data_IF_320659882783
#
_entry.id   IF_320659882783
#
_cell.length_a   1.000
_cell.length_b   1.000
_cell.length_c   1.000
_cell.angle_alpha   90.00
_cell.angle_beta   90.00
_cell.angle_gamma   90.00
#
_symmetry.space_group_name_H-M   'P 1'
#
loop_
_entity.id
_entity.type
_entity.pdbx_description
1 polymer ?
#
# COMPACT_ATOMS: atom_id res chain seq x y z
N UNK A 1 -11.95 2.44 -7.76
CA UNK A 1 -11.10 3.24 -8.37
C UNK A 1 -9.64 3.12 -7.92
N UNK A 2 -8.67 2.48 -9.30
CA UNK A 2 -7.26 1.92 -9.72
C UNK A 2 -6.94 2.84 -9.99
N UNK A 3 -5.37 3.09 -9.35
CA UNK A 3 -4.15 3.97 -10.61
C UNK A 3 -3.16 2.79 -11.41
N UNK A 4 -3.10 2.88 -12.66
CA UNK A 4 -2.56 2.19 -13.80
C UNK A 4 -0.99 3.10 -13.25
N UNK A 5 0.22 2.77 -13.34
CA UNK A 5 1.23 3.58 -13.74
C UNK A 5 2.55 2.69 -13.90
N UNK A 6 3.49 3.35 -14.60
CA UNK A 6 4.54 2.81 -14.85
C UNK A 6 5.69 2.38 -13.86
N UNK A 7 7.10 2.18 -14.69
CA UNK A 7 8.28 2.17 -13.58
C UNK A 7 8.91 3.15 -12.73
N UNK A 8 9.16 2.99 -11.66
CA UNK A 8 9.69 3.15 -10.40
C UNK A 8 8.32 4.73 -10.03
N UNK A 9 7.38 4.19 -9.80
CA UNK A 9 6.28 5.49 -9.73
C UNK A 9 6.46 5.67 -8.06
N UNK A 10 6.11 7.19 -8.15
CA UNK A 10 6.47 7.70 -7.03
C UNK A 10 8.15 8.40 -6.45
N UNK A 11 9.06 8.28 -7.49
CA UNK A 11 10.12 8.56 -7.45
C UNK A 11 10.32 9.89 -7.18
N UNK A 12 11.50 10.18 -6.35
CA UNK A 12 11.84 11.42 -5.62
C UNK A 12 10.40 12.33 -4.86
N UNK A 13 9.10 11.57 -4.95
CA UNK A 13 8.15 11.87 -3.68
C UNK A 13 8.81 11.52 -2.11
N UNK A 14 9.94 11.95 -1.54
CA UNK A 14 9.84 11.64 -0.43
C UNK A 14 9.14 12.87 0.48
N UNK A 15 8.19 13.18 -0.41
CA UNK A 15 6.57 14.14 0.68
C UNK A 15 5.74 12.94 0.75
N UNK A 16 5.00 12.81 2.29
CA UNK A 16 3.89 11.88 1.86
C UNK A 16 2.98 12.49 1.66
N UNK A 17 2.97 14.01 1.34
CA UNK A 17 1.66 14.46 0.85
C UNK A 17 1.00 13.52 -0.61
N UNK A 18 2.30 13.26 -1.60
CA UNK A 18 1.78 12.64 -3.01
C UNK A 18 0.80 11.24 -2.28
N UNK A 19 1.25 10.18 -1.56
CA UNK A 19 0.25 9.27 -1.69
C UNK A 19 -1.11 9.25 -0.69
N UNK A 20 -1.06 10.76 0.34
CA UNK A 20 -2.48 11.16 0.62
C UNK A 20 -3.21 11.97 -0.16
N UNK A 21 -2.60 12.62 -1.30
CA UNK A 21 -3.20 13.43 -2.21
C UNK A 21 -4.03 12.13 -3.26
N UNK A 22 -3.61 11.01 -3.57
CA UNK A 22 -4.49 9.70 -4.29
C UNK A 22 -5.25 9.45 -3.82
N UNK A 23 -4.95 8.87 -1.93
CA UNK A 23 -6.33 8.69 -1.22
C UNK A 23 -7.12 9.54 -1.65
N UNK A 24 -6.70 10.82 -0.97
CA UNK A 24 -8.09 11.91 -1.06
C UNK A 24 -8.80 12.12 -2.49
N UNK A 25 -8.16 12.02 -3.26
CA UNK A 25 -8.60 12.00 -4.47
C UNK A 25 -9.72 10.62 -4.57
N UNK A 26 -9.18 9.53 -4.23
CA UNK A 26 -10.43 8.73 -3.69
C UNK A 26 -9.78 7.00 -4.85
N UNK A 27 -8.63 7.15 -4.65
CA UNK A 27 -7.79 6.23 -5.54
C UNK A 27 -7.55 4.72 -4.18
N UNK A 28 -7.99 3.73 -4.23
CA UNK A 28 -8.61 2.54 -3.43
C UNK A 28 -7.25 1.32 -3.86
N UNK A 29 -6.35 1.95 -4.58
CA UNK A 29 -5.19 0.76 -5.13
C UNK A 29 -4.37 1.26 -6.46
N UNK A 30 -3.19 1.08 -6.29
CA UNK A 30 -2.07 1.37 -7.82
C UNK A 30 -1.73 0.11 -7.67
N UNK A 31 -1.44 -0.32 -9.38
CA UNK A 31 -0.94 -0.59 -10.14
C UNK A 31 0.60 -0.40 -10.66
N UNK A 32 1.60 -1.00 -10.41
CA UNK A 32 2.55 -0.54 -10.88
C UNK A 32 4.08 -1.41 -11.35
N UNK A 33 4.29 -1.35 -12.53
CA UNK A 33 5.75 -1.85 -12.22
C UNK A 33 6.50 -2.32 -11.53
N UNK A 34 6.80 -0.94 -10.95
CA UNK A 34 7.65 -0.71 -9.48
C UNK A 34 7.15 0.53 -8.81
N UNK A 35 7.52 0.77 -7.70
CA UNK A 35 7.67 1.87 -6.34
C UNK A 35 8.68 2.36 -6.17
N UNK A 36 9.01 3.72 -6.02
CA UNK A 36 10.17 4.08 -4.74
C UNK A 36 9.75 3.76 -3.55
N UNK A 37 10.74 3.12 -2.75
CA UNK A 37 10.51 2.47 -1.84
C UNK A 37 9.82 3.39 -0.60
N UNK A 38 9.98 4.41 -0.52
CA UNK A 38 9.87 5.86 0.60
C UNK A 38 7.90 6.15 0.19
N UNK A 39 7.52 5.99 -1.16
CA UNK A 39 6.45 6.31 -1.60
C UNK A 39 5.18 4.97 -1.08
N UNK A 40 6.01 3.39 -1.65
CA UNK A 40 5.76 2.61 -0.96
C UNK A 40 5.05 2.17 0.35
N UNK A 41 5.50 2.55 1.18
CA UNK A 41 5.77 2.65 2.90
C UNK A 41 4.56 3.26 2.97
N UNK A 42 4.55 4.61 2.64
CA UNK A 42 3.52 5.68 2.85
C UNK A 42 2.48 5.33 2.33
N UNK A 43 2.37 4.60 1.33
CA UNK A 43 1.01 4.23 0.69
C UNK A 43 0.75 2.99 1.66
N UNK A 44 1.10 2.01 2.25
CA UNK A 44 1.02 0.71 3.34
C UNK A 44 0.43 1.39 4.69
N UNK A 45 1.19 2.79 4.95
CA UNK A 45 1.12 3.34 5.97
C UNK A 45 -0.34 4.19 6.34
N UNK A 46 -1.01 4.56 4.55
CA UNK A 46 -2.26 4.95 4.71
C UNK A 46 -3.62 3.82 4.04
N UNK A 47 -3.11 3.00 3.84
CA UNK A 47 -4.08 1.98 3.90
C UNK A 47 -4.27 1.88 2.59
N UNK A 48 -3.11 2.06 1.65
CA UNK A 48 -3.50 2.10 0.16
C UNK A 48 -2.60 1.23 -0.32
N UNK A 49 -3.19 0.11 -0.74
CA UNK A 49 -1.94 -0.96 -1.59
C UNK A 49 -1.27 -0.72 -3.07
N UNK A 50 -0.57 -0.54 -2.76
CA UNK A 50 0.42 -0.37 -4.27
C UNK A 50 0.99 -1.81 -4.27
N UNK A 51 0.57 -2.54 -5.49
CA UNK A 51 0.80 -3.57 -6.04
C UNK A 51 1.59 -3.77 -7.31
N UNK A 52 3.07 -4.68 -7.53
CA UNK A 52 3.29 -4.77 -8.65
C UNK A 52 3.19 -5.55 -9.53
N UNK A 53 3.18 -5.38 -11.05
CA UNK A 53 2.43 -6.32 -12.01
C UNK A 53 4.07 -6.56 -13.32
N UNK A 54 4.06 -7.30 -14.09
CA UNK A 54 5.00 -7.18 -15.07
C UNK A 54 4.56 -6.61 -16.09
N UNK A 55 5.50 -5.63 -16.89
CA UNK A 55 5.71 -4.41 -17.69
C UNK A 55 4.14 -4.91 -18.75
N UNK A 56 4.47 -6.15 -19.11
CA UNK A 56 3.17 -6.71 -20.11
C UNK A 56 1.78 -6.08 -19.68
N UNK A 57 1.63 -6.92 -18.44
CA UNK A 57 0.32 -6.85 -17.63
C UNK A 57 -0.56 -5.76 -17.23
N UNK A 58 0.51 -4.81 -17.32
CA UNK A 58 0.83 -3.37 -16.71
C UNK A 58 -0.03 -2.27 -17.95
N UNK A 59 1.03 -2.80 -19.17
CA UNK A 59 0.10 -2.13 -20.54
C UNK A 59 -0.83 -2.76 -20.90
N UNK A 60 -1.02 -4.51 -21.09
CA UNK A 60 -2.33 -4.87 -21.27
C UNK A 60 -3.89 -4.61 -20.27
N UNK A 61 -3.20 -4.11 -19.22
CA UNK A 61 -4.59 -3.69 -18.20
C UNK A 61 -4.89 -2.17 -18.65
N UNK A 62 -3.66 -1.51 -19.22
CA UNK A 62 -4.03 0.00 -19.87
C UNK A 62 -4.76 0.03 -21.02
N UNK A 63 -4.38 -0.78 -22.14
CA UNK A 63 -4.73 -1.02 -23.20
C UNK A 63 -6.28 -1.42 -23.13
N UNK A 64 -6.79 -2.20 -22.13
CA UNK A 64 -8.15 -2.99 -21.64
C UNK A 64 -9.20 -1.66 -21.32
N UNK A 65 -8.56 -0.72 -20.54
CA UNK A 65 -9.48 0.35 -19.59
C UNK A 65 -9.59 1.34 -20.95
N UNK A 66 -8.63 1.48 -21.33
CA UNK A 66 -8.46 2.89 -22.74
C UNK A 66 -9.77 2.04 -23.79
N UNK A 67 -9.90 0.71 -24.23
CA UNK A 67 -10.86 0.47 -24.61
C UNK A 67 -12.31 -0.16 -24.32
N UNK A 68 -12.61 -0.12 -23.03
CA UNK A 68 -13.63 0.37 -22.12
C UNK A 68 -13.60 0.48 -20.67
N UNK A 69 -13.32 2.13 -21.00
CA UNK A 69 -13.15 2.84 -19.56
C UNK A 69 -14.61 2.48 -18.68
N UNK A 70 -15.34 1.60 -18.46
CA UNK A 70 -16.47 1.01 -17.43
C UNK A 70 -16.21 -0.13 -16.84
N UNK A 71 -14.64 -0.50 -17.25
CA UNK A 71 -14.09 -2.09 -17.02
C UNK A 71 -13.94 -1.71 -15.47
N UNK A 72 -14.44 -2.75 -15.10
CA UNK A 72 -13.64 -3.03 -13.62
C UNK A 72 -12.99 -3.68 -13.55
N UNK A 73 -11.85 -3.18 -12.66
CA UNK A 73 -10.61 -3.48 -12.27
C UNK A 73 -10.63 -3.60 -10.67
N UNK A 74 -10.50 -4.97 -10.84
CA UNK A 74 -10.19 -5.86 -9.33
C UNK A 74 -9.16 -6.08 -8.86
N UNK A 75 -8.54 -5.39 -7.25
CA UNK A 75 -7.08 -6.12 -6.76
C UNK A 75 -7.78 -6.62 -5.51
N UNK A 76 -7.13 -8.31 -5.80
CA UNK A 76 -7.40 -9.36 -4.83
C UNK A 76 -6.17 -9.41 -4.00
N UNK A 77 -5.63 -9.07 -2.65
CA UNK A 77 -4.55 -8.99 -2.01
C UNK A 77 -4.22 -10.79 -0.84
N UNK A 78 -5.35 -11.36 -1.06
CA UNK A 78 -5.73 -12.80 -0.54
C UNK A 78 -5.20 -13.66 -1.76
N UNK A 79 -5.82 -13.49 -2.93
CA UNK A 79 -5.18 -14.41 -4.14
C UNK A 79 -3.86 -14.08 -4.84
N UNK A 80 -3.17 -12.58 -4.28
CA UNK A 80 -2.01 -11.75 -4.91
C UNK A 80 -2.77 -11.92 -6.20
N UNK A 81 -3.82 -11.50 -6.95
CA UNK A 81 -4.31 -11.29 -8.40
C UNK A 81 -5.23 -9.72 -8.44
N UNK A 82 -5.08 -9.31 -9.75
CA UNK A 82 -5.83 -8.44 -10.83
C UNK A 82 -6.93 -8.91 -11.51
N UNK A 83 -8.15 -8.67 -11.87
CA UNK A 83 -8.99 -9.22 -13.11
C UNK A 83 -9.53 -8.11 -13.95
N UNK A 84 -9.60 -8.12 -14.52
CA UNK A 84 -9.98 -6.95 -15.65
C UNK A 84 -11.01 -7.76 -16.33
N UNK A 85 -12.46 -7.88 -16.43
CA UNK A 85 -13.49 -8.79 -17.27
C UNK A 85 -12.54 -9.96 -17.53
N UNK A 86 -12.54 -10.63 -18.27
CA UNK A 86 -11.31 -12.07 -18.72
C UNK A 86 -10.36 -12.52 -18.22
N UNK A 87 -9.40 -10.63 -18.54
CA UNK A 87 -8.01 -11.17 -17.88
C UNK A 87 -7.94 -11.16 -16.96
N UNK A 88 -7.28 -11.82 -16.10
CA UNK A 88 -5.99 -11.66 -14.93
C UNK A 88 -4.77 -11.70 -15.45
N UNK A 89 -4.05 -11.47 -14.25
CA UNK A 89 -2.37 -11.39 -14.01
C UNK A 89 -2.24 -11.89 -12.59
N UNK A 90 -1.06 -12.18 -12.10
CA UNK A 90 -0.73 -12.38 -11.11
C UNK A 90 -0.21 -10.85 -10.64
N UNK A 91 -0.38 -10.76 -9.19
CA UNK A 91 0.33 -9.31 -8.88
C UNK A 91 1.94 -9.82 -7.33
N UNK A 92 2.92 -8.72 -7.33
CA UNK A 92 3.81 -8.93 -5.84
C UNK A 92 3.31 -7.72 -5.17
N UNK A 93 3.17 -8.01 -3.89
CA UNK A 93 3.50 -6.96 -2.79
C UNK A 93 4.31 -7.30 -1.60
N UNK A 94 5.01 -6.83 -0.78
CA UNK A 94 5.30 -7.53 0.58
C UNK A 94 5.22 -7.64 1.18
N UNK A 95 5.33 -9.42 1.68
CA UNK A 95 4.37 -9.92 2.64
C UNK A 95 3.98 -8.91 3.94
N UNK A 96 4.68 -8.02 4.75
CA UNK A 96 4.24 -7.36 5.79
C UNK A 96 3.50 -6.47 5.07
N UNK A 97 3.54 -6.09 4.17
CA UNK A 97 2.32 -4.93 4.07
C UNK A 97 1.57 -5.10 3.62
N UNK A 98 1.30 -6.56 2.73
CA UNK A 98 0.24 -7.08 2.50
C UNK A 98 -0.79 -7.96 3.46
N UNK A 99 0.00 -8.00 4.65
CA UNK A 99 -0.25 -8.65 6.10
C UNK A 99 -0.78 -7.23 6.61
N UNK A 100 -0.21 -6.66 7.07
CA UNK A 100 -0.95 -5.27 7.77
C UNK A 100 -1.90 -4.86 7.13
N UNK A 101 -2.22 -5.10 5.84
CA UNK A 101 -3.34 -4.58 4.96
C UNK A 101 -4.22 -5.84 5.17
N UNK A 102 -4.57 -6.88 5.23
CA UNK A 102 -5.12 -7.98 5.38
C UNK A 102 -6.05 -7.76 7.01
N UNK A 103 -4.72 -7.72 7.78
CA UNK A 103 -5.06 -7.48 9.49
C UNK A 103 -5.72 -6.34 9.62
N UNK A 104 -5.23 -5.10 8.75
CA UNK A 104 -6.09 -3.72 9.72
C UNK A 104 -4.99 -3.05 10.04
N UNK A 105 -3.69 -3.75 10.53
CA UNK A 105 -2.60 -3.20 11.48
C UNK A 105 -1.69 -2.06 10.63
N UNK A 106 -2.27 -1.45 9.72
CA UNK A 106 -1.40 -0.61 8.68
C UNK A 106 -1.43 0.44 9.57
N UNK A 107 -2.46 1.13 9.96
CA UNK A 107 -2.12 2.37 10.66
C UNK A 107 -1.52 2.02 12.12
N UNK A 108 -0.06 2.68 11.94
CA UNK A 108 0.65 2.71 13.05
C UNK A 108 0.08 3.48 14.44
N UNK A 109 -0.60 4.62 14.18
CA UNK A 109 -1.01 5.84 14.85
C UNK A 109 -2.07 5.16 15.73
N UNK A 110 -2.78 4.70 15.54
CA UNK A 110 -4.05 3.59 15.67
C UNK A 110 -3.58 2.31 16.48
N UNK A 111 -2.61 1.78 16.27
CA UNK A 111 -1.78 1.06 16.98
C UNK A 111 -1.05 1.69 18.05
N UNK A 112 -0.50 2.28 17.73
CA UNK A 112 -0.16 3.18 19.25
C UNK A 112 -0.92 3.51 20.24
N UNK A 113 -1.31 4.22 19.80
CA UNK A 113 -3.20 4.71 20.93
C UNK A 113 -3.58 3.16 21.23
N UNK A 114 -4.16 2.25 20.86
CA UNK A 114 -4.69 0.67 21.46
C UNK A 114 -3.22 0.33 22.26
N UNK A 115 -2.29 0.45 22.44
CA UNK A 115 -1.28 -0.35 22.88
C UNK A 115 -0.40 0.52 24.03
N UNK A 116 -1.30 1.49 24.57
CA UNK A 116 -0.92 2.54 25.39
C UNK A 116 -0.48 2.06 27.25
N UNK A 117 -1.26 1.09 27.10
CA UNK A 117 -1.13 0.25 28.75
C UNK A 117 0.41 -0.75 28.64
N UNK A 118 0.38 -1.20 27.67
CA UNK A 118 2.01 -1.85 27.45
C UNK A 118 3.07 -1.47 26.95
N UNK A 119 2.98 0.29 26.57
CA UNK A 119 3.85 1.20 26.33
C UNK A 119 4.30 1.34 28.03
N UNK A 120 3.76 2.04 28.28
CA UNK A 120 3.73 2.24 30.12
C UNK A 120 4.52 1.18 30.68
N UNK A 121 3.89 -0.05 31.18
CA UNK A 121 4.59 -0.89 31.64
C UNK A 121 5.92 -1.71 30.80
N UNK A 122 6.11 -1.41 29.56
CA UNK A 122 7.98 -1.24 28.92
C UNK A 122 8.65 -0.38 29.41
N UNK A 123 7.96 0.98 29.64
CA UNK A 123 8.78 2.36 30.12
C UNK A 123 9.16 2.19 30.80
N UNK A 124 8.19 1.61 32.64
CA UNK A 124 8.58 1.13 33.63
C UNK A 124 10.00 0.12 33.56
N UNK A 125 10.06 -0.46 32.41
CA UNK A 125 11.44 -1.91 33.00
C UNK A 125 12.67 -1.11 32.15
N UNK A 126 12.52 0.24 31.49
CA UNK A 126 13.33 0.68 31.17
C UNK A 126 14.17 1.81 32.39
N UNK A 127 15.72 1.62 32.45
CA UNK A 127 16.31 2.06 33.51
C UNK A 127 16.93 3.42 33.17
N UNK A 128 16.99 3.71 31.97
CA UNK A 128 17.22 5.39 31.95
C UNK A 128 16.05 6.40 32.17
N UNK A 129 14.67 5.52 31.85
CA UNK A 129 13.15 6.39 32.37
C UNK A 129 13.22 6.49 33.05
N UNK A 130 13.80 5.44 34.50
CA UNK A 130 13.34 5.40 35.83
C UNK A 130 14.10 5.67 36.77
N UNK A 131 15.22 6.64 36.24
CA UNK A 131 16.51 6.41 37.00
C UNK A 131 17.63 5.94 36.78
N UNK A 132 18.20 5.50 36.82
CA UNK A 132 19.51 4.87 36.90
C UNK A 132 20.14 4.00 38.17
N UNK A 133 19.19 3.55 38.99
CA UNK A 133 19.34 2.69 39.80
C UNK A 133 20.49 1.79 40.06
#
# INVERSE_FOLDING_TARGET
SVLLAGRNFGCGSSREHAPQSLMRWGIKAIIAESFAEIFFGNCTALGVPAVTASSTDVDELGRRVEADPQLEVKVDLVAKKVTAGDFSCDIDILDSARDALLSGQWDFMTLLLENQEFIKQTAEKIPYLNQFA
#
